data_IF_899702668930
#
_entry.id   IF_899702668930
#
_cell.length_a   1.000
_cell.length_b   1.000
_cell.length_c   1.000
_cell.angle_alpha   90.00
_cell.angle_beta   90.00
_cell.angle_gamma   90.00
#
_symmetry.space_group_name_H-M   'P 1'
#
loop_
_entity.id
_entity.type
_entity.pdbx_description
1 polymer ?
#
# COMPACT_ATOMS: atom_id res chain seq x y z
N UNK A 1 29.62 -5.53 -24.63
CA UNK A 1 29.78 -4.32 -24.82
C UNK A 1 30.48 -4.19 -23.06
N UNK A 2 31.48 -3.15 -22.85
CA UNK A 2 32.09 -3.66 -21.59
C UNK A 2 32.25 -1.81 -20.94
N UNK A 3 31.77 -2.07 -19.77
CA UNK A 3 31.74 -0.42 -19.70
C UNK A 3 32.20 -0.61 -17.65
N UNK A 4 33.40 0.24 -17.24
CA UNK A 4 34.64 0.48 -16.27
C UNK A 4 34.34 1.92 -16.01
N UNK A 5 34.15 1.96 -14.88
CA UNK A 5 33.90 3.42 -14.08
C UNK A 5 33.38 3.66 -13.24
N UNK A 6 33.54 5.03 -12.72
CA UNK A 6 32.81 5.44 -11.14
C UNK A 6 32.26 6.42 -11.44
N UNK A 7 30.44 6.82 -11.58
CA UNK A 7 29.99 7.60 -11.94
C UNK A 7 28.98 8.47 -10.60
N UNK A 8 30.02 9.65 -10.57
CA UNK A 8 29.73 10.40 -9.01
C UNK A 8 28.32 11.70 -9.49
N UNK A 9 27.25 11.27 -8.03
CA UNK A 9 26.35 12.14 -8.11
C UNK A 9 26.47 13.42 -7.10
N UNK A 10 26.68 14.65 -8.32
CA UNK A 10 26.87 15.76 -7.43
C UNK A 10 25.43 16.62 -6.92
N UNK A 11 24.18 16.59 -7.93
CA UNK A 11 23.38 17.19 -8.06
C UNK A 11 22.36 16.50 -8.05
N UNK A 12 20.65 16.62 -8.23
CA UNK A 12 19.78 15.82 -9.01
C UNK A 12 18.49 15.98 -7.89
N UNK A 13 18.03 15.80 -8.20
CA UNK A 13 16.00 15.01 -7.76
C UNK A 13 15.70 13.99 -8.35
N UNK A 14 15.23 12.97 -7.50
CA UNK A 14 14.37 11.91 -8.00
C UNK A 14 12.65 12.61 -7.59
N UNK A 15 11.88 11.81 -8.49
CA UNK A 15 10.05 12.32 -8.07
C UNK A 15 9.86 11.52 -7.63
N UNK A 16 9.76 10.75 -6.39
CA UNK A 16 8.99 9.64 -6.30
C UNK A 16 7.63 10.06 -6.20
N UNK A 17 6.79 8.98 -7.06
CA UNK A 17 5.55 9.26 -7.48
C UNK A 17 4.61 7.86 -7.16
N UNK A 18 3.96 7.64 -5.95
CA UNK A 18 3.22 6.99 -5.33
C UNK A 18 1.82 7.32 -5.03
N UNK A 19 0.82 6.59 -5.46
CA UNK A 19 -0.54 7.02 -5.35
C UNK A 19 -0.51 8.75 -6.11
N UNK A 20 -1.40 9.45 -5.91
CA UNK A 20 -1.49 10.56 -5.91
C UNK A 20 -0.47 11.53 -5.30
N UNK A 21 0.46 10.89 -4.45
CA UNK A 21 1.24 11.44 -3.75
C UNK A 21 2.76 11.67 -4.51
N UNK A 22 3.19 13.25 -4.82
CA UNK A 22 4.50 13.49 -5.64
C UNK A 22 5.37 13.87 -4.51
N UNK A 23 6.62 13.35 -4.31
CA UNK A 23 7.44 13.69 -3.68
C UNK A 23 9.10 13.87 -4.40
N UNK A 24 9.46 14.83 -3.97
CA UNK A 24 10.51 15.67 -4.34
C UNK A 24 11.76 15.22 -3.69
N UNK A 25 12.68 14.07 -3.40
CA UNK A 25 13.80 13.34 -3.34
C UNK A 25 15.13 14.43 -3.62
N UNK A 26 16.25 14.73 -2.66
CA UNK A 26 17.34 15.50 -3.32
C UNK A 26 18.51 14.38 -3.41
N UNK A 27 18.98 14.13 -4.41
CA UNK A 27 20.37 13.21 -4.08
C UNK A 27 21.25 13.97 -3.16
N UNK A 28 21.66 13.35 -1.74
CA UNK A 28 23.08 13.85 -1.41
C UNK A 28 24.34 13.38 -2.01
N UNK A 29 24.78 14.56 -1.91
CA UNK A 29 26.50 14.71 -2.60
C UNK A 29 26.56 13.30 -2.04
N UNK A 30 27.75 13.03 -3.38
CA UNK A 30 28.41 11.56 -3.28
C UNK A 30 28.63 10.38 -3.18
N UNK A 31 26.57 10.14 -3.26
CA UNK A 31 26.46 9.06 -4.20
C UNK A 31 27.19 8.17 -5.52
N UNK A 32 27.53 7.12 -5.20
CA UNK A 32 27.94 6.53 -6.62
C UNK A 32 27.23 5.17 -7.39
N UNK A 33 27.96 5.45 -8.35
CA UNK A 33 26.90 4.24 -9.44
C UNK A 33 28.44 3.88 -9.67
N UNK A 34 28.74 2.50 -9.89
CA UNK A 34 30.15 1.98 -10.28
C UNK A 34 30.17 0.62 -11.10
N UNK A 35 31.03 0.48 -12.68
CA UNK A 35 30.87 -0.50 -13.19
C UNK A 35 32.06 -1.16 -13.51
N UNK A 36 32.15 -2.59 -13.22
CA UNK A 36 33.23 -3.49 -12.98
C UNK A 36 33.24 -4.28 -14.35
N UNK A 37 32.32 -4.10 -16.13
CA UNK A 37 32.44 -4.86 -16.87
C UNK A 37 31.21 -5.11 -17.30
N UNK A 38 30.63 -5.85 -16.87
CA UNK A 38 28.62 -5.80 -17.62
C UNK A 38 28.28 -4.46 -17.34
N UNK A 39 27.96 -3.49 -18.76
CA UNK A 39 26.57 -2.59 -18.28
C UNK A 39 25.76 -2.69 -17.43
N UNK A 40 25.17 -4.02 -16.99
CA UNK A 40 23.93 -4.67 -16.34
C UNK A 40 24.48 -4.53 -14.72
N UNK A 41 25.46 -5.23 -14.82
CA UNK A 41 26.05 -5.60 -13.41
C UNK A 41 26.79 -4.35 -12.69
N UNK A 42 26.17 -2.90 -12.56
CA UNK A 42 26.76 -1.78 -11.66
C UNK A 42 26.33 -1.76 -10.25
N UNK A 43 27.00 -1.39 -9.25
CA UNK A 43 26.78 -1.40 -7.79
C UNK A 43 26.75 -0.14 -7.60
N UNK A 44 25.54 0.12 -7.07
CA UNK A 44 24.83 1.44 -6.89
C UNK A 44 25.16 1.67 -4.95
N UNK A 45 25.67 2.71 -4.64
CA UNK A 45 25.31 3.21 -3.29
C UNK A 45 25.00 4.79 -2.88
N UNK A 46 23.64 4.67 -3.16
CA UNK A 46 23.01 6.14 -3.41
C UNK A 46 22.38 6.67 -2.49
N UNK A 47 22.09 8.17 -1.91
CA UNK A 47 21.23 7.95 -0.97
C UNK A 47 20.27 9.16 -1.74
N UNK A 48 19.41 9.58 -1.07
CA UNK A 48 18.44 10.69 -1.30
C UNK A 48 17.73 10.85 0.06
N UNK A 49 16.94 12.12 0.20
CA UNK A 49 16.93 13.04 1.01
C UNK A 49 15.41 13.77 1.22
N UNK A 50 14.26 13.50 1.61
CA UNK A 50 13.43 13.89 1.13
C UNK A 50 13.36 15.21 3.05
N UNK A 51 12.85 16.29 2.80
CA UNK A 51 12.94 17.39 3.43
C UNK A 51 11.46 17.77 4.20
N UNK A 52 11.21 17.60 5.44
CA UNK A 52 9.66 17.49 5.63
C UNK A 52 9.70 18.15 6.95
N UNK A 53 9.10 19.42 6.97
CA UNK A 53 8.84 19.81 8.78
C UNK A 53 7.32 19.33 9.11
N UNK A 54 7.40 18.62 11.06
CA UNK A 54 5.96 18.13 10.93
C UNK A 54 6.39 18.27 12.53
N UNK A 55 5.35 18.13 13.30
CA UNK A 55 5.42 17.99 14.94
C UNK A 55 6.14 16.26 15.52
N UNK A 56 6.89 16.09 16.54
CA UNK A 56 7.85 15.12 16.64
C UNK A 56 6.25 14.38 17.44
N UNK A 57 5.47 14.72 18.04
CA UNK A 57 4.25 14.37 18.94
C UNK A 57 4.36 13.16 18.49
N UNK A 58 3.63 12.27 17.71
CA UNK A 58 3.15 11.57 17.24
C UNK A 58 4.31 10.12 17.31
N UNK A 59 5.50 10.82 16.99
CA UNK A 59 6.88 9.77 17.38
C UNK A 59 7.12 9.53 18.82
N UNK A 60 6.76 10.81 19.87
CA UNK A 60 7.06 10.45 21.04
C UNK A 60 6.22 9.77 21.70
N UNK A 61 5.08 9.66 21.20
CA UNK A 61 3.98 8.95 21.58
C UNK A 61 4.22 7.17 21.59
N UNK A 62 5.01 7.00 20.76
CA UNK A 62 5.10 5.95 20.28
C UNK A 62 6.32 5.16 21.00
N UNK A 63 6.95 6.10 21.18
CA UNK A 63 8.09 5.12 22.13
C UNK A 63 8.51 6.06 23.87
N UNK A 64 7.07 6.92 24.42
CA UNK A 64 6.96 6.83 25.97
C UNK A 64 5.64 6.80 25.67
N UNK A 65 4.86 6.11 26.48
CA UNK A 65 3.30 6.25 26.92
C UNK A 65 3.53 7.41 27.63
N UNK A 66 2.27 8.48 27.31
CA UNK A 66 2.46 9.91 28.35
C UNK A 66 3.11 11.18 27.63
N UNK A 67 3.84 11.19 26.73
CA UNK A 67 4.58 12.27 26.43
C UNK A 67 3.56 12.84 25.29
N UNK A 68 2.80 12.22 25.15
CA UNK A 68 1.60 13.41 24.10
C UNK A 68 0.82 14.20 24.54
N UNK A 69 1.05 14.65 26.76
CA UNK A 69 0.46 15.91 26.97
C UNK A 69 1.16 16.85 27.31
N UNK A 70 2.74 17.00 26.66
CA UNK A 70 3.44 18.17 26.17
C UNK A 70 3.21 18.23 25.06
N UNK A 71 2.56 20.21 25.77
CA UNK A 71 2.38 20.90 24.42
C UNK A 71 3.52 21.50 23.92
N UNK A 72 4.38 21.40 24.29
CA UNK A 72 5.82 21.60 23.35
C UNK A 72 6.41 20.38 22.13
N UNK A 73 5.79 18.93 22.51
CA UNK A 73 6.02 18.59 21.24
C UNK A 73 5.00 18.96 20.14
N UNK A 74 4.09 19.77 20.14
CA UNK A 74 3.16 19.91 18.78
C UNK A 74 4.29 20.98 17.83
N UNK A 75 4.89 21.45 18.32
CA UNK A 75 5.99 22.73 17.71
C UNK A 75 6.95 21.52 16.50
N UNK A 76 6.78 22.51 15.21
CA UNK A 76 7.00 21.62 14.07
C UNK A 76 8.46 21.40 14.22
N UNK A 77 9.28 20.38 13.96
CA UNK A 77 10.71 20.30 13.97
C UNK A 77 11.01 19.67 12.22
N UNK A 78 12.10 20.74 11.48
CA UNK A 78 12.64 20.13 10.41
C UNK A 78 13.32 18.11 10.28
N UNK A 79 12.93 17.50 9.64
CA UNK A 79 12.98 16.30 9.81
C UNK A 79 13.96 16.21 8.06
N UNK A 80 14.62 15.10 8.07
CA UNK A 80 15.08 14.57 7.10
C UNK A 80 14.95 13.02 6.84
N UNK A 81 13.97 12.81 5.80
CA UNK A 81 13.58 11.53 5.37
C UNK A 81 14.80 10.96 4.49
N UNK A 82 15.52 9.89 4.56
CA UNK A 82 17.00 9.51 3.96
C UNK A 82 15.87 7.88 3.18
N UNK A 83 16.26 8.08 1.85
CA UNK A 83 16.10 6.62 1.19
C UNK A 83 17.44 6.38 0.56
N UNK A 84 18.03 5.25 1.19
CA UNK A 84 19.66 4.54 0.75
C UNK A 84 19.25 3.31 -0.37
N UNK A 85 20.04 3.83 -0.95
CA UNK A 85 19.87 2.47 -1.92
C UNK A 85 21.31 1.97 -2.03
N UNK A 86 21.59 0.72 -1.78
CA UNK A 86 22.64 0.10 -2.26
C UNK A 86 23.06 -1.07 -2.91
N UNK A 87 24.20 -1.55 -3.04
CA UNK A 87 24.23 -3.19 -4.12
C UNK A 87 23.75 -2.95 -5.34
N UNK A 88 23.52 -4.22 -5.76
CA UNK A 88 23.74 -4.18 -7.26
C UNK A 88 22.26 -3.27 -8.02
N UNK A 89 22.21 -2.42 -8.89
CA UNK A 89 21.33 -1.42 -9.19
C UNK A 89 20.27 -2.35 -9.78
N UNK A 90 20.29 -3.27 -10.56
CA UNK A 90 19.41 -4.25 -10.84
C UNK A 90 18.16 -4.84 -9.94
N UNK A 91 19.09 -5.20 -8.63
CA UNK A 91 18.78 -5.86 -7.36
C UNK A 91 18.85 -5.27 -6.23
N UNK A 92 18.79 -3.67 -5.49
CA UNK A 92 19.07 -3.06 -4.89
C UNK A 92 18.45 -2.73 -3.54
N UNK A 93 19.06 -3.15 -2.16
CA UNK A 93 19.35 -3.27 -1.05
C UNK A 93 18.40 -1.28 -0.99
N UNK A 94 17.21 -1.48 -0.37
CA UNK A 94 16.74 -0.25 0.23
C UNK A 94 16.39 -0.03 1.83
N UNK A 95 17.06 0.58 1.66
CA UNK A 95 16.92 0.94 3.22
C UNK A 95 16.79 2.86 3.75
N UNK A 96 15.86 2.82 5.24
CA UNK A 96 15.19 4.04 5.15
C UNK A 96 15.67 4.66 6.60
N UNK A 97 15.95 6.03 6.60
CA UNK A 97 16.51 6.50 7.78
C UNK A 97 16.00 7.52 7.98
N UNK A 98 15.99 7.96 9.34
CA UNK A 98 15.19 9.30 9.96
C UNK A 98 16.13 10.62 10.36
N UNK A 99 16.24 11.77 10.53
CA UNK A 99 17.57 12.31 11.34
C UNK A 99 16.74 13.84 10.98
N UNK A 100 17.30 14.69 12.57
CA UNK A 100 17.26 15.80 12.12
C UNK A 100 18.80 16.26 12.07
N UNK A 101 18.47 17.95 10.91
CA UNK A 101 19.44 18.35 10.80
C UNK A 101 20.49 19.01 11.82
N UNK A 102 21.65 18.87 11.78
CA UNK A 102 22.23 18.62 13.22
C UNK A 102 22.36 20.40 14.23
N UNK A 103 22.42 21.34 12.99
CA UNK A 103 22.22 22.56 13.64
C UNK A 103 20.52 22.35 14.47
N UNK A 104 19.83 21.91 14.11
CA UNK A 104 17.97 21.75 14.56
C UNK A 104 18.09 20.83 15.85
N UNK A 105 18.97 19.98 16.27
CA UNK A 105 18.53 18.55 17.11
C UNK A 105 18.31 18.96 18.43
N UNK A 106 18.78 20.59 18.82
CA UNK A 106 19.12 21.56 20.00
C UNK A 106 18.51 22.48 19.99
N UNK A 107 17.47 22.85 18.52
CA UNK A 107 16.63 24.26 18.34
C UNK A 107 15.36 24.58 19.21
N UNK A 108 14.87 23.26 19.73
CA UNK A 108 13.54 22.79 20.09
C UNK A 108 13.61 22.01 21.38
N UNK A 109 12.91 22.00 22.17
CA UNK A 109 12.35 20.97 23.24
C UNK A 109 11.97 19.56 22.71
N UNK A 110 10.95 20.04 21.28
CA UNK A 110 10.61 18.93 20.59
C UNK A 110 11.38 18.39 19.93
N UNK A 111 12.38 19.11 19.15
CA UNK A 111 13.72 18.58 18.53
C UNK A 111 14.66 17.67 19.49
N UNK A 112 14.80 18.00 20.50
CA UNK A 112 16.13 17.79 21.43
C UNK A 112 15.22 16.11 21.87
N UNK A 113 13.89 16.19 22.07
CA UNK A 113 13.05 15.15 22.56
C UNK A 113 13.07 13.60 21.70
N UNK A 114 12.84 14.54 20.15
CA UNK A 114 12.98 13.75 18.86
C UNK A 114 13.74 12.78 18.64
N UNK A 115 14.88 13.24 18.83
CA UNK A 115 16.37 13.16 18.37
C UNK A 115 16.75 11.51 19.12
N UNK A 116 16.42 11.28 20.12
CA UNK A 116 16.84 10.11 21.28
C UNK A 116 15.82 9.16 20.58
N UNK A 117 14.36 9.79 20.20
CA UNK A 117 13.24 8.24 19.73
C UNK A 117 13.64 8.00 18.11
N UNK A 118 14.26 8.86 17.56
CA UNK A 118 14.57 8.61 16.08
C UNK A 118 15.87 7.43 16.33
N UNK A 119 16.51 7.50 17.06
CA UNK A 119 17.92 7.02 18.02
C UNK A 119 17.60 5.31 17.87
N UNK A 120 16.20 5.32 18.70
CA UNK A 120 15.89 4.12 19.30
C UNK A 120 14.88 3.42 18.28
N UNK A 121 14.75 3.99 17.33
CA UNK A 121 13.73 3.52 15.92
C UNK A 121 14.46 3.06 14.97
N UNK A 122 16.11 3.41 14.94
CA UNK A 122 16.76 2.47 14.19
C UNK A 122 17.25 1.20 14.68
N UNK A 123 16.94 0.75 15.56
CA UNK A 123 16.98 -0.37 16.31
C UNK A 123 15.92 -1.90 15.66
N UNK A 124 14.68 -0.46 14.88
CA UNK A 124 13.52 -1.48 15.19
C UNK A 124 12.68 -0.77 13.09
N UNK A 125 13.79 -1.77 12.27
CA UNK A 125 13.96 -1.09 11.16
C UNK A 125 12.22 -1.52 10.39
N UNK A 126 11.53 -2.59 10.94
CA UNK A 126 10.06 -2.64 10.69
C UNK A 126 8.98 -0.78 10.92
N UNK A 127 9.39 -0.31 12.57
CA UNK A 127 8.82 0.79 12.48
C UNK A 127 9.65 1.49 12.06
N UNK A 128 10.63 1.56 11.97
CA UNK A 128 11.51 3.02 11.13
C UNK A 128 10.71 3.22 9.64
N UNK A 129 10.57 1.87 8.81
CA UNK A 129 9.85 1.86 7.41
C UNK A 129 8.78 2.71 7.63
N UNK A 130 7.72 2.34 8.57
CA UNK A 130 6.52 2.87 8.44
C UNK A 130 6.47 3.83 9.13
N UNK A 131 7.31 4.71 9.94
CA UNK A 131 7.48 6.19 10.30
C UNK A 131 7.85 6.87 8.91
N UNK A 132 8.65 6.36 7.83
CA UNK A 132 9.45 7.02 6.87
C UNK A 132 8.07 7.09 5.90
N UNK A 133 7.53 6.11 5.85
CA UNK A 133 6.18 5.83 4.98
C UNK A 133 5.36 6.76 5.34
N UNK A 134 5.04 6.87 6.08
CA UNK A 134 4.08 8.12 7.15
C UNK A 134 4.23 9.35 7.16
N UNK A 135 5.92 9.52 6.70
CA UNK A 135 6.71 11.28 6.21
C UNK A 135 6.24 11.27 4.89
N UNK A 136 6.64 9.95 4.06
CA UNK A 136 6.73 10.27 2.55
C UNK A 136 5.00 10.62 1.84
N UNK A 137 4.29 9.93 3.22
CA UNK A 137 2.69 10.10 2.23
C UNK A 137 2.21 11.04 3.06
N UNK A 138 1.52 11.20 3.98
CA UNK A 138 1.39 12.37 5.14
C UNK A 138 2.26 13.09 5.43
N UNK A 139 2.75 13.63 5.59
CA UNK A 139 3.72 14.08 6.16
C UNK A 139 3.87 14.45 7.64
N UNK A 140 4.11 13.47 8.20
CA UNK A 140 3.55 13.30 9.91
C UNK A 140 4.19 11.87 9.94
N UNK A 141 4.51 12.07 11.25
CA UNK A 141 4.68 10.49 12.06
C UNK A 141 3.59 9.78 12.27
N UNK A 142 3.28 8.39 12.36
CA UNK A 142 1.95 7.39 12.91
C UNK A 142 2.06 7.32 14.05
N UNK A 143 0.81 7.78 15.12
CA UNK A 143 0.75 7.59 16.23
C UNK A 143 0.64 6.38 16.25
N UNK A 144 0.92 5.83 17.78
CA UNK A 144 1.52 4.00 18.14
C UNK A 144 -0.31 3.02 17.69
N UNK A 145 -0.99 4.16 18.14
CA UNK A 145 -2.37 3.77 17.96
C UNK A 145 -3.65 4.92 17.49
N UNK A 146 -3.54 5.09 15.87
CA UNK A 146 -4.11 6.05 15.68
C UNK A 146 -5.95 5.49 15.89
N UNK A 147 -5.76 4.52 16.34
CA UNK A 147 -7.50 4.08 16.71
C UNK A 147 -8.28 3.79 17.96
N UNK A 148 -6.79 4.30 18.94
CA UNK A 148 -7.28 3.99 20.55
C UNK A 148 -7.01 5.45 20.67
N UNK A 149 -6.15 6.77 20.22
CA UNK A 149 -5.90 7.76 20.71
C UNK A 149 -6.92 9.23 20.33
N UNK A 150 -8.32 8.28 20.62
CA UNK A 150 -9.57 9.63 20.54
C UNK A 150 -10.03 9.47 22.17
N UNK A 151 -9.29 9.58 23.13
CA UNK A 151 -10.06 9.89 24.27
C UNK A 151 -10.93 10.99 24.26
N UNK A 152 -11.78 10.51 23.99
CA UNK A 152 -13.34 11.92 24.31
C UNK A 152 -14.26 11.44 23.91
N UNK A 153 -15.55 10.38 24.61
CA UNK A 153 -16.90 10.13 24.40
C UNK A 153 -17.54 9.70 23.27
N UNK A 154 -17.72 8.07 23.11
CA UNK A 154 -19.09 7.98 22.21
C UNK A 154 -19.12 8.17 20.67
N UNK A 155 -17.83 7.29 20.53
CA UNK A 155 -17.99 7.05 18.32
C UNK A 155 -17.61 5.67 18.41
N UNK A 156 -17.84 4.62 19.05
CA UNK A 156 -16.40 3.22 19.32
C UNK A 156 -17.83 2.33 17.80
N UNK A 157 -19.04 2.95 17.77
CA UNK A 157 -19.94 1.68 16.80
C UNK A 157 -19.97 2.88 15.25
N UNK A 158 -19.61 3.94 15.16
CA UNK A 158 -20.09 4.42 13.48
C UNK A 158 -19.44 4.82 12.77
N UNK A 159 -17.71 4.40 13.44
CA UNK A 159 -16.41 5.20 12.43
C UNK A 159 -16.09 3.59 11.57
N UNK A 160 -16.60 2.66 12.65
CA UNK A 160 -15.70 1.08 11.66
C UNK A 160 -16.28 0.44 10.46
N UNK A 161 -17.24 1.41 9.99
CA UNK A 161 -17.77 1.30 8.43
C UNK A 161 -17.57 2.44 7.58
N UNK A 162 -17.19 3.37 8.30
CA UNK A 162 -17.25 4.82 7.41
C UNK A 162 -15.74 4.70 7.06
N UNK A 163 -14.82 4.30 7.59
CA UNK A 163 -13.52 4.47 6.84
C UNK A 163 -13.55 3.38 5.94
N UNK A 164 -14.10 2.34 6.37
CA UNK A 164 -14.31 1.89 4.61
C UNK A 164 -14.81 1.71 3.21
N UNK A 165 -16.05 2.60 3.94
CA UNK A 165 -17.13 3.49 2.61
C UNK A 165 -16.25 4.58 2.49
N UNK A 166 -15.95 5.69 3.00
CA UNK A 166 -15.71 6.97 2.38
C UNK A 166 -13.91 6.70 1.47
N UNK A 167 -13.32 5.46 2.11
CA UNK A 167 -12.01 5.08 0.92
C UNK A 167 -12.84 4.49 -0.36
N UNK A 168 -13.41 3.52 -0.19
CA UNK A 168 -14.29 2.84 -1.29
C UNK A 168 -15.02 4.03 -2.48
N UNK A 169 -15.90 4.53 -1.13
CA UNK A 169 -16.86 5.60 -2.39
C UNK A 169 -15.99 7.07 -3.26
N UNK A 170 -14.70 6.79 -2.99
CA UNK A 170 -13.95 8.24 -3.44
C UNK A 170 -13.01 7.50 -4.24
N UNK A 171 -12.55 6.43 -3.85
CA UNK A 171 -11.78 5.44 -5.08
C UNK A 171 -12.23 5.17 -6.14
N UNK A 172 -13.58 4.53 -6.36
CA UNK A 172 -14.44 4.27 -7.51
C UNK A 172 -14.64 5.65 -8.55
N UNK A 173 -14.32 7.36 -7.88
CA UNK A 173 -14.38 8.12 -8.66
C UNK A 173 -13.49 8.77 -9.39
N UNK A 174 -11.98 8.30 -8.99
CA UNK A 174 -10.57 7.98 -9.26
C UNK A 174 -10.21 7.19 -10.65
N UNK A 175 -10.96 6.05 -10.75
CA UNK A 175 -10.33 5.45 -11.92
C UNK A 175 -11.02 5.62 -13.24
N UNK A 176 -11.86 6.12 -13.71
CA UNK A 176 -12.40 6.90 -14.51
C UNK A 176 -11.43 8.10 -15.38
N UNK A 177 -10.43 9.19 -14.63
CA UNK A 177 -10.15 9.72 -15.03
C UNK A 177 -8.76 9.93 -15.67
N UNK A 178 -7.99 8.66 -15.67
CA UNK A 178 -6.67 8.91 -16.69
C UNK A 178 -6.27 7.88 -17.39
N UNK A 179 -6.46 8.27 -18.40
CA UNK A 179 -6.16 7.09 -20.08
C UNK A 179 -4.76 5.59 -19.34
N UNK A 180 -5.40 4.54 -19.57
CA UNK A 180 -4.20 3.29 -19.44
C UNK A 180 -4.63 2.47 -18.84
N UNK A 181 -5.98 2.57 -17.93
CA UNK A 181 -6.53 1.22 -17.36
C UNK A 181 -5.67 0.48 -16.14
N UNK A 182 -4.39 1.20 -15.73
CA UNK A 182 -4.09 1.15 -14.48
C UNK A 182 -4.67 1.48 -13.22
N UNK A 183 -4.98 0.69 -12.18
CA UNK A 183 -5.95 0.91 -11.15
C UNK A 183 -5.01 0.53 -9.72
N UNK A 184 -5.51 1.59 -8.72
CA UNK A 184 -4.80 0.56 -6.92
C UNK A 184 -5.86 0.57 -6.71
N UNK A 185 -5.87 -0.50 -5.18
CA UNK A 185 -6.86 -1.19 -4.56
C UNK A 185 -6.18 -1.31 -3.24
N UNK A 186 -6.86 -0.41 -2.04
CA UNK A 186 -6.34 -1.10 -0.72
C UNK A 186 -7.54 -1.26 -0.37
N UNK A 187 -7.48 -2.00 0.50
CA UNK A 187 -8.20 -2.45 1.75
C UNK A 187 -7.71 -3.02 3.06
N UNK A 188 -8.79 -3.23 4.08
CA UNK A 188 -8.12 -3.12 5.95
C UNK A 188 -9.04 -4.55 6.01
N UNK A 189 -8.00 -5.39 6.26
CA UNK A 189 -8.82 -6.96 6.64
C UNK A 189 -8.54 -7.18 8.26
N UNK A 190 -9.40 -6.69 8.70
CA UNK A 190 -9.65 -7.04 10.43
C UNK A 190 -10.54 -8.58 10.89
N UNK A 191 -9.57 -8.92 11.63
CA UNK A 191 -9.75 -10.18 12.04
C UNK A 191 -9.38 -10.39 13.78
N UNK A 192 -10.62 -11.21 14.47
CA UNK A 192 -10.36 -11.76 15.76
C UNK A 192 -9.76 -13.53 15.48
N UNK A 193 -8.49 -13.09 15.85
CA UNK A 193 -7.00 -14.33 15.98
C UNK A 193 -7.48 -15.03 17.66
N UNK A 194 -7.99 -16.12 17.75
CA UNK A 194 -8.01 -17.23 18.78
C UNK A 194 -6.95 -18.04 18.89
N UNK A 195 -5.96 -18.24 18.35
CA UNK A 195 -4.96 -19.20 18.39
C UNK A 195 -4.03 -19.28 19.45
N UNK A 196 -3.94 -18.40 20.44
CA UNK A 196 -2.89 -17.65 21.54
C UNK A 196 -4.21 -18.82 22.20
N UNK A 197 -5.23 -18.91 22.60
CA UNK A 197 -6.09 -19.02 23.83
C UNK A 197 -6.88 -18.26 24.30
N UNK A 198 -6.73 -17.03 23.81
CA UNK A 198 -7.19 -15.39 24.49
C UNK A 198 -7.54 -14.95 22.71
N UNK A 199 -8.83 -14.10 22.87
CA UNK A 199 -9.08 -13.25 21.49
C UNK A 199 -7.62 -12.09 21.21
N UNK A 200 -7.54 -12.46 19.98
CA UNK A 200 -6.19 -11.03 19.58
C UNK A 200 -6.62 -10.64 18.45
N UNK A 201 -6.59 -9.63 18.36
CA UNK A 201 -7.03 -8.51 17.25
C UNK A 201 -5.70 -8.77 16.12
N UNK A 202 -6.45 -9.36 15.45
CA UNK A 202 -5.30 -9.35 13.75
C UNK A 202 -5.61 -8.36 12.75
N UNK A 203 -4.71 -7.63 12.27
CA UNK A 203 -5.03 -6.50 11.19
C UNK A 203 -4.10 -6.24 9.82
N UNK A 204 -4.91 -7.13 8.82
CA UNK A 204 -3.93 -7.53 7.40
C UNK A 204 -3.65 -5.85 6.69
N UNK A 205 -3.14 -4.96 5.94
CA UNK A 205 -3.46 -3.84 5.29
C UNK A 205 -2.94 -5.23 3.90
N UNK A 206 -4.11 -4.88 2.76
CA UNK A 206 -4.15 -5.44 1.44
C UNK A 206 -4.02 -4.24 0.36
N UNK A 207 -2.71 -3.99 -0.60
CA UNK A 207 -2.41 -3.26 -1.33
C UNK A 207 -2.15 -4.28 -2.30
N UNK A 208 -3.11 -3.42 -3.18
CA UNK A 208 -2.85 -4.62 -4.75
C UNK A 208 -2.79 -3.52 -6.06
N UNK A 209 -1.98 -3.39 -7.21
CA UNK A 209 -2.26 -2.95 -8.59
C UNK A 209 -2.42 -3.63 -9.07
N UNK A 210 -4.03 -3.30 -10.16
CA UNK A 210 -4.44 -4.00 -10.83
C UNK A 210 -4.60 -2.93 -11.96
N UNK A 211 -3.91 -4.01 -13.47
CA UNK A 211 -3.59 -3.50 -14.58
C UNK A 211 -4.74 -4.39 -15.63
N UNK A 212 -5.57 -2.99 -16.38
CA UNK A 212 -6.64 -3.25 -17.37
C UNK A 212 -5.98 -3.53 -19.10
N UNK A 213 -6.27 -4.39 -19.99
CA UNK A 213 -5.66 -4.65 -21.69
C UNK A 213 -7.07 -4.67 -21.94
N UNK A 214 -7.18 -4.35 -23.38
CA UNK A 214 -8.05 -5.15 -24.45
C UNK A 214 -9.71 -4.45 -23.85
N UNK A 215 -9.69 -3.33 -23.88
CA UNK A 215 -10.88 -2.98 -23.57
C UNK A 215 -11.30 -3.46 -22.24
N UNK A 216 -10.26 -3.27 -21.25
CA UNK A 216 -10.82 -4.34 -19.93
C UNK A 216 -11.20 -5.53 -19.94
N UNK A 217 -11.20 -6.42 -20.40
CA UNK A 217 -11.18 -8.10 -21.13
C UNK A 217 -10.03 -8.82 -20.25
N UNK A 218 -8.63 -7.90 -20.46
CA UNK A 218 -7.64 -8.95 -19.89
C UNK A 218 -7.35 -8.30 -18.42
N UNK A 219 -7.40 -8.39 -17.71
CA UNK A 219 -6.87 -8.08 -16.18
C UNK A 219 -6.08 -9.14 -15.73
N UNK A 220 -4.83 -8.13 -15.11
CA UNK A 220 -3.77 -8.49 -14.32
C UNK A 220 -3.82 -7.26 -12.97
N UNK A 221 -3.61 -8.66 -11.91
CA UNK A 221 -3.86 -7.88 -10.11
C UNK A 221 -2.83 -8.80 -9.20
N UNK A 222 -1.98 -7.57 -8.91
CA UNK A 222 -0.70 -8.27 -8.37
C UNK A 222 -0.78 -7.08 -7.20
N UNK A 223 -0.79 -8.38 -5.72
CA UNK A 223 -0.96 -7.49 -4.51
C UNK A 223 -0.38 -8.09 -3.39
N UNK A 224 -0.02 -7.94 -1.79
CA UNK A 224 0.47 -8.08 -1.29
C UNK A 224 -0.10 -7.57 0.35
N UNK A 225 0.19 -8.53 1.54
CA UNK A 225 -1.03 -8.33 2.94
C UNK A 225 0.59 -7.59 3.65
N UNK A 226 0.58 -6.76 4.08
CA UNK A 226 1.03 -6.33 5.26
C UNK A 226 0.19 -6.53 6.84
N UNK A 227 1.38 -6.83 7.58
CA UNK A 227 0.40 -7.00 8.83
C UNK A 227 0.67 -5.54 9.58
N UNK A 228 -0.79 -5.43 9.96
CA UNK A 228 -0.26 -4.27 10.81
C UNK A 228 -0.57 -4.43 12.49
N UNK A 229 -0.94 -5.31 12.93
CA UNK A 229 -1.51 -5.93 14.36
C UNK A 229 -1.52 -7.37 14.56
N UNK A 230 -0.84 -8.15 15.34
CA UNK A 230 -0.88 -9.41 15.53
C UNK A 230 -0.04 -10.45 15.22
N UNK A 231 0.85 -9.73 15.02
CA UNK A 231 2.01 -11.33 13.52
C UNK A 231 2.91 -11.36 14.84
N UNK A 232 3.32 -12.66 14.73
CA UNK A 232 4.50 -12.62 16.05
C UNK A 232 5.75 -12.63 14.49
N UNK A 233 6.63 -11.82 15.00
CA UNK A 233 7.78 -11.13 14.09
C UNK A 233 8.85 -12.30 13.64
N UNK A 234 8.12 -14.14 13.75
CA UNK A 234 8.90 -15.12 13.91
C UNK A 234 8.62 -15.62 12.32
N UNK A 235 7.20 -14.92 11.36
CA UNK A 235 7.26 -15.50 10.44
C UNK A 235 7.93 -14.58 9.12
N UNK A 236 8.52 -13.21 9.69
CA UNK A 236 8.94 -12.52 8.60
C UNK A 236 10.72 -12.81 7.88
N UNK A 237 11.09 -14.47 8.54
CA UNK A 237 12.23 -14.90 8.01
C UNK A 237 12.32 -15.78 7.10
N UNK A 238 11.33 -16.09 6.11
CA UNK A 238 10.91 -17.26 5.09
C UNK A 238 10.45 -16.51 4.14
N UNK A 239 11.23 -15.75 3.33
CA UNK A 239 10.75 -15.52 1.65
C UNK A 239 11.21 -14.63 1.21
N UNK A 240 12.61 -14.84 1.01
CA UNK A 240 13.25 -14.25 -0.04
C UNK A 240 12.86 -12.68 -1.17
N UNK A 241 13.99 -12.10 -1.03
CA UNK A 241 13.76 -10.62 -2.09
C UNK A 241 13.08 -10.88 -2.84
N UNK A 242 11.76 -10.37 -3.11
CA UNK A 242 10.88 -10.92 -4.28
C UNK A 242 9.35 -10.55 -4.13
N UNK A 243 8.38 -9.78 -4.54
CA UNK A 243 7.51 -9.31 -4.97
C UNK A 243 6.24 -10.71 -4.69
N UNK A 244 6.68 -11.59 -3.53
CA UNK A 244 5.68 -12.50 -3.16
C UNK A 244 4.27 -12.14 -2.94
N UNK A 245 3.31 -11.69 -3.84
CA UNK A 245 2.09 -11.53 -3.54
C UNK A 245 1.42 -11.86 -4.40
N UNK A 246 -0.24 -12.11 -3.63
CA UNK A 246 -1.39 -12.49 -4.48
C UNK A 246 -1.69 -11.95 -5.43
N UNK A 247 -1.39 -12.59 -6.66
CA UNK A 247 -1.45 -12.48 -7.73
C UNK A 247 -3.04 -13.42 -8.55
N UNK A 248 -3.63 -12.33 -9.79
CA UNK A 248 -4.89 -12.95 -10.20
C UNK A 248 -4.89 -12.22 -11.87
N UNK A 249 -5.13 -13.29 -12.62
CA UNK A 249 -5.51 -12.89 -14.22
C UNK A 249 -6.52 -13.57 -14.31
N UNK A 250 -7.87 -12.19 -14.68
CA UNK A 250 -8.96 -12.34 -15.11
C UNK A 250 -9.05 -11.89 -16.72
N UNK A 251 -9.14 -13.16 -17.38
CA UNK A 251 -10.00 -12.84 -18.50
C UNK A 251 -11.63 -12.80 -19.05
N UNK A 252 -12.17 -11.67 -19.55
CA UNK A 252 -13.80 -11.92 -19.90
C UNK A 252 -13.77 -12.56 -20.92
N UNK A 253 -14.28 -14.10 -21.28
CA UNK A 253 -14.83 -14.24 -22.28
C UNK A 253 -15.82 -14.02 -22.97
N UNK A 254 -16.84 -13.34 -22.76
CA UNK A 254 -17.95 -12.46 -23.09
C UNK A 254 -17.39 -11.13 -23.18
N UNK A 255 -17.74 -10.02 -24.13
CA UNK A 255 -18.33 -8.83 -23.48
C UNK A 255 -19.05 -8.14 -22.81
N UNK A 256 -19.55 -9.15 -22.25
CA UNK A 256 -20.87 -8.74 -21.14
C UNK A 256 -20.27 -9.11 -20.10
N UNK A 257 -19.19 -9.35 -19.55
CA UNK A 257 -18.48 -10.08 -18.31
C UNK A 257 -19.34 -11.46 -17.89
N UNK A 258 -20.40 -11.43 -18.21
CA UNK A 258 -20.98 -13.12 -17.86
C UNK A 258 -20.55 -14.34 -18.43
N UNK A 259 -19.36 -14.68 -18.43
CA UNK A 259 -18.46 -15.69 -18.64
C UNK A 259 -17.20 -15.09 -18.33
N UNK A 260 -16.35 -15.37 -17.42
CA UNK A 260 -14.64 -14.81 -17.39
C UNK A 260 -13.86 -16.42 -16.51
N UNK A 261 -12.95 -16.47 -17.02
CA UNK A 261 -12.33 -16.98 -16.86
C UNK A 261 -10.81 -16.59 -15.43
N UNK A 262 -10.42 -16.79 -14.83
CA UNK A 262 -9.60 -16.63 -13.48
C UNK A 262 -8.76 -17.37 -12.95
N UNK A 263 -7.19 -17.45 -13.18
CA UNK A 263 -6.17 -17.81 -12.38
C UNK A 263 -5.62 -17.24 -11.32
N UNK A 264 -5.35 -17.69 -10.22
CA UNK A 264 -5.32 -16.93 -9.19
C UNK A 264 -4.08 -17.72 -8.27
N UNK A 265 -3.08 -16.91 -7.57
CA UNK A 265 -2.55 -17.82 -6.55
C UNK A 265 -2.33 -16.44 -5.12
N UNK A 266 -2.95 -16.75 -4.08
CA UNK A 266 -3.39 -15.94 -3.17
C UNK A 266 -2.37 -16.86 -1.51
N UNK A 267 -2.27 -15.82 -0.64
CA UNK A 267 -1.42 -16.53 0.67
C UNK A 267 -2.76 -16.65 1.63
N UNK A 268 -3.01 -17.93 1.82
CA UNK A 268 -4.19 -18.15 2.88
C UNK A 268 -3.54 -18.53 4.08
N UNK A 269 -3.60 -17.97 5.59
CA UNK A 269 -3.14 -18.43 6.68
C UNK A 269 -4.09 -19.42 7.32
N UNK A 270 -3.59 -20.91 7.55
CA UNK A 270 -4.90 -21.56 7.98
C UNK A 270 -4.42 -21.78 9.70
N UNK A 271 -5.43 -21.48 10.30
CA UNK A 271 -5.55 -21.54 11.54
C UNK A 271 -5.32 -22.93 12.41
N UNK A 272 -5.97 -24.10 11.61
CA UNK A 272 -5.28 -25.19 12.14
C UNK A 272 -4.18 -25.76 12.12
N UNK A 273 -3.14 -25.51 11.13
CA UNK A 273 -1.75 -25.36 11.06
C UNK A 273 -0.83 -24.43 11.19
N UNK A 274 -1.02 -23.21 12.20
CA UNK A 274 -0.35 -22.09 12.20
C UNK A 274 0.81 -21.79 10.81
N UNK A 275 0.05 -22.52 9.64
CA UNK A 275 0.84 -22.04 8.16
C UNK A 275 0.45 -20.89 7.38
N UNK A 276 1.37 -20.26 6.92
CA UNK A 276 0.81 -19.50 5.31
C UNK A 276 1.00 -20.56 4.69
N UNK A 277 -0.59 -21.10 3.84
CA UNK A 277 -0.27 -21.83 2.94
C UNK A 277 -0.83 -21.01 1.50
N UNK A 278 0.05 -21.31 0.69
CA UNK A 278 -0.29 -20.87 -0.79
C UNK A 278 -1.25 -21.46 -1.40
N UNK A 279 -2.45 -21.04 -1.81
CA UNK A 279 -3.49 -21.25 -2.51
C UNK A 279 -3.58 -20.85 -3.91
N UNK A 280 -3.26 -22.01 -5.29
CA UNK A 280 -3.01 -21.91 -6.63
C UNK A 280 -4.50 -22.46 -7.12
N UNK A 281 -4.92 -21.42 -7.88
CA UNK A 281 -6.32 -22.08 -8.80
C UNK A 281 -6.43 -21.65 -9.79
N UNK A 282 -7.41 -21.74 -10.60
CA UNK A 282 -8.57 -21.57 -11.76
C UNK A 282 -9.63 -21.74 -11.51
N UNK A 283 -10.14 -21.10 -12.10
CA UNK A 283 -11.93 -20.73 -12.13
C UNK A 283 -12.52 -20.08 -13.40
N UNK A 284 -13.76 -21.07 -13.56
CA UNK A 284 -14.80 -20.64 -14.42
C UNK A 284 -15.74 -19.82 -13.76
N UNK A 285 -16.12 -18.58 -14.27
CA UNK A 285 -17.28 -17.95 -13.27
C UNK A 285 -18.14 -17.71 -14.56
N UNK A 286 -19.10 -18.23 -14.53
CA UNK A 286 -20.80 -17.53 -15.56
C UNK A 286 -21.62 -17.21 -14.06
N UNK A 287 -22.12 -15.90 -14.92
CA UNK A 287 -23.29 -15.17 -14.22
C UNK A 287 -24.23 -14.31 -14.88
N UNK A 288 -25.18 -15.42 -14.85
CA UNK A 288 -26.87 -14.77 -15.84
C UNK A 288 -27.88 -14.66 -14.88
N UNK A 289 -28.44 -13.18 -14.95
CA UNK A 289 -29.93 -12.85 -14.41
C UNK A 289 -30.81 -13.54 -14.89
N UNK A 290 -32.05 -14.12 -14.18
CA UNK A 290 -33.09 -15.00 -14.78
C UNK A 290 -34.10 -14.87 -13.77
N UNK A 291 -35.38 -15.24 -14.51
CA UNK A 291 -36.27 -15.15 -13.71
C UNK A 291 -37.34 -16.32 -12.98
N UNK A 292 -36.67 -16.99 -13.73
CA UNK A 292 -37.01 -18.87 -13.66
C UNK A 292 -35.75 -19.47 -13.82
N UNK A 293 -35.76 -20.74 -12.91
CA UNK A 293 -34.76 -21.80 -12.69
C UNK A 293 -34.54 -22.27 -14.33
N UNK A 294 -35.49 -22.48 -14.93
CA UNK A 294 -35.69 -23.20 -16.31
C UNK A 294 -35.14 -22.09 -17.61
N UNK A 295 -34.72 -20.99 -17.26
CA UNK A 295 -34.71 -20.04 -18.41
C UNK A 295 -32.55 -19.73 -17.95
N UNK A 296 -32.13 -20.42 -17.06
CA UNK A 296 -30.67 -20.52 -16.70
C UNK A 296 -30.22 -21.69 -17.74
N UNK A 297 -30.47 -22.59 -18.49
CA UNK A 297 -30.25 -23.54 -19.36
C UNK A 297 -30.69 -23.30 -20.72
N UNK A 298 -32.12 -22.59 -21.04
CA UNK A 298 -32.76 -22.23 -22.32
C UNK A 298 -31.56 -21.07 -22.93
N UNK A 299 -31.07 -22.16 -24.27
CA UNK A 299 -30.56 -20.67 -25.29
C UNK A 299 -31.53 -19.68 -25.64
N UNK A 300 -30.96 -18.45 -25.33
CA UNK A 300 -31.18 -17.46 -25.37
C UNK A 300 -31.74 -17.52 -27.75
N UNK A 301 -33.04 -17.36 -27.69
CA UNK A 301 -33.43 -17.68 -29.43
C UNK A 301 -33.86 -15.92 -29.50
N UNK A 302 -32.83 -16.07 -31.10
CA UNK A 302 -33.15 -14.84 -31.63
C UNK A 302 -34.05 -13.73 -31.20
N UNK A 303 -35.30 -14.01 -31.14
CA UNK A 303 -36.19 -13.02 -30.52
C UNK A 303 -36.68 -12.37 -29.58
N UNK A 304 -35.84 -12.82 -28.15
CA UNK A 304 -35.97 -11.86 -27.47
C UNK A 304 -34.93 -10.41 -27.52
N UNK A 305 -33.88 -10.38 -28.62
CA UNK A 305 -33.04 -9.39 -28.94
C UNK A 305 -33.32 -8.35 -29.44
N UNK A 306 -34.95 -8.60 -30.19
CA UNK A 306 -35.50 -7.48 -31.08
C UNK A 306 -36.66 -6.59 -29.93
N UNK A 307 -37.23 -7.56 -28.79
CA UNK A 307 -37.74 -6.42 -27.76
C UNK A 307 -37.45 -5.91 -27.23
N UNK A 308 -35.72 -5.61 -26.98
CA UNK A 308 -35.12 -4.21 -26.19
C UNK A 308 -34.93 -3.44 -26.80
N UNK A 309 -35.17 -3.26 -28.32
CA UNK A 309 -35.02 -2.32 -28.80
C UNK A 309 -36.10 -1.35 -29.43
N UNK A 310 -37.22 -1.59 -29.11
CA UNK A 310 -38.73 -0.70 -29.15
C UNK A 310 -39.10 -0.63 -28.14
N UNK A 311 -38.41 0.70 -27.33
CA UNK A 311 -39.21 0.85 -26.47
C UNK A 311 -38.23 2.45 -26.14
N UNK A 312 -38.14 3.38 -26.46
CA UNK A 312 -37.66 4.89 -26.35
C UNK A 312 -38.89 6.26 -26.18
N UNK A 313 -40.42 5.61 -26.31
CA UNK A 313 -40.92 7.02 -26.35
C UNK A 313 -42.67 6.51 -25.38
N UNK A 314 -42.26 6.56 -24.23
CA UNK A 314 -44.08 6.61 -23.62
C UNK A 314 -43.55 7.18 -22.31
N UNK A 315 -43.48 9.18 -22.14
CA UNK A 315 -43.25 10.06 -21.40
C UNK A 315 -44.95 10.39 -21.54
N UNK A 316 -45.76 10.38 -21.67
CA UNK A 316 -47.32 11.44 -21.92
C UNK A 316 -48.65 10.72 -21.22
N UNK A 317 -48.69 11.33 -19.62
CA UNK A 317 -49.72 11.55 -19.47
C UNK A 317 -50.93 10.45 -18.54
N UNK A 318 -51.67 11.49 -17.40
CA UNK A 318 -52.54 11.25 -17.08
C UNK A 318 -52.51 10.70 -15.78
N UNK A 319 -52.55 10.95 -14.49
CA UNK A 319 -53.30 11.56 -13.62
C UNK A 319 -52.73 12.67 -12.18
#
# INVERSE_FOLDING_TARGET
MDLTGTYTIKEGKYRLSFLNVKRELEFAEGGTITWLGDPLEATADIRAVYKVETAPRELLASQTPGSQTDERFKQKVPFLVYVNVKNDLLKPDITFDIDIPEEERASSPAATAAYPAIQQLRSEPSEMNKQVFALLVLNRFLAPDPLQSSGGGGLEGTIRNSLSDVLNDQLDNLTNRYAGGLGLELGLNTYEDYSTGSSQNRTDLNVAVRRQFFNDRLQFRVGTNVGLEGRSQSSEQNGGSGFAGNFSVEYLVLPDGRLRVRGFKQDAYETLTEAQVQETGAAVVYQRDYNSFAELFRRISKAQRKAKQQDPNNVSAQN
#
